data_IF_636575195092
#
_entry.id   IF_636575195092
#
_cell.length_a   1.000
_cell.length_b   1.000
_cell.length_c   1.000
_cell.angle_alpha   90.00
_cell.angle_beta   90.00
_cell.angle_gamma   90.00
#
_symmetry.space_group_name_H-M   'P 1'
#
loop_
_entity.id
_entity.type
_entity.pdbx_description
1 polymer ?
#
# COMPACT_ATOMS: atom_id res chain seq x y z
N UNK A 1 15.18 8.96 -30.20
CA UNK A 1 15.15 7.64 -30.90
C UNK A 1 14.81 6.97 -29.59
N UNK A 2 14.12 5.58 -30.06
CA UNK A 2 13.59 4.88 -28.97
C UNK A 2 14.49 4.02 -28.62
N UNK A 3 15.95 3.76 -28.78
CA UNK A 3 17.16 3.26 -28.55
C UNK A 3 17.32 3.93 -27.23
N UNK A 4 17.08 5.07 -27.07
CA UNK A 4 17.58 5.84 -25.67
C UNK A 4 17.42 5.55 -24.33
N UNK A 5 15.66 4.97 -24.54
CA UNK A 5 14.90 3.93 -23.51
C UNK A 5 15.24 2.67 -23.46
N UNK A 6 16.03 2.73 -22.65
CA UNK A 6 16.57 1.09 -22.83
C UNK A 6 15.17 0.05 -22.07
N UNK A 7 14.85 -0.25 -23.33
CA UNK A 7 13.70 -1.87 -23.03
C UNK A 7 14.98 -2.69 -22.83
N UNK A 8 15.10 -2.83 -22.01
CA UNK A 8 16.25 -4.15 -21.59
C UNK A 8 15.21 -5.79 -22.28
N UNK A 9 15.36 -5.88 -22.94
CA UNK A 9 14.77 -7.38 -23.37
C UNK A 9 15.63 -8.64 -22.83
N UNK A 10 15.88 -8.34 -21.94
CA UNK A 10 16.82 -9.83 -20.99
C UNK A 10 15.49 -9.78 -19.84
N UNK A 11 15.40 -11.54 -19.49
CA UNK A 11 14.95 -11.50 -18.26
C UNK A 11 15.90 -11.56 -17.43
N UNK A 12 16.06 -10.59 -16.74
CA UNK A 12 16.51 -10.39 -15.18
C UNK A 12 15.49 -10.77 -14.17
N UNK A 13 15.63 -11.99 -13.74
CA UNK A 13 14.79 -11.97 -12.93
C UNK A 13 14.67 -10.69 -11.71
N UNK A 14 13.32 -10.29 -11.76
CA UNK A 14 13.13 -8.78 -10.90
C UNK A 14 13.23 -9.26 -10.29
N UNK A 15 14.43 -9.30 -8.88
CA UNK A 15 14.57 -9.79 -7.24
C UNK A 15 13.57 -8.51 -6.93
N UNK A 16 12.12 -8.87 -6.70
CA UNK A 16 11.29 -8.14 -6.51
C UNK A 16 11.08 -8.07 -4.75
N UNK A 17 11.92 -7.16 -3.92
CA UNK A 17 11.98 -6.74 -2.33
C UNK A 17 11.36 -5.47 -1.65
N UNK A 18 11.38 -6.15 -0.73
CA UNK A 18 10.87 -4.71 0.38
C UNK A 18 12.08 -5.05 1.36
N UNK A 19 12.66 -3.91 1.45
CA UNK A 19 13.65 -3.66 2.32
C UNK A 19 13.40 -2.63 3.06
N UNK A 20 14.90 -2.14 4.00
CA UNK A 20 15.09 -1.24 4.96
C UNK A 20 16.18 -0.38 4.83
N UNK A 21 16.52 0.62 4.33
CA UNK A 21 17.76 0.95 4.38
C UNK A 21 17.68 1.99 5.27
N UNK A 22 19.15 2.42 5.60
CA UNK A 22 19.17 3.14 6.76
C UNK A 22 20.61 3.92 6.52
N UNK A 23 20.35 4.92 5.70
CA UNK A 23 21.39 5.53 4.45
C UNK A 23 22.54 6.62 5.35
N UNK A 24 21.91 7.02 6.88
CA UNK A 24 22.67 8.28 7.63
C UNK A 24 23.77 8.91 6.77
N UNK A 25 24.61 9.12 7.07
CA UNK A 25 25.73 10.53 6.02
C UNK A 25 26.63 9.15 4.58
N UNK A 26 26.24 7.74 5.04
CA UNK A 26 27.10 7.04 3.93
C UNK A 26 26.78 7.44 2.92
N UNK A 27 27.49 6.89 1.52
CA UNK A 27 27.57 7.46 -0.04
C UNK A 27 28.29 6.02 -0.38
N UNK A 28 27.86 6.20 -1.87
CA UNK A 28 27.96 4.99 -2.46
C UNK A 28 27.03 3.90 -2.35
N UNK A 29 27.63 2.21 -2.37
CA UNK A 29 26.65 1.25 -2.68
C UNK A 29 26.72 1.12 -0.89
N UNK A 30 25.26 1.13 -0.64
CA UNK A 30 24.56 1.09 0.55
C UNK A 30 24.14 -0.60 0.74
N UNK A 31 24.32 -1.38 -0.07
CA UNK A 31 23.85 -2.69 -0.02
C UNK A 31 23.96 -3.90 1.20
N UNK A 32 25.67 -3.53 0.92
CA UNK A 32 26.33 -4.63 2.17
C UNK A 32 26.30 -3.92 3.36
N UNK A 33 26.12 -2.54 3.81
CA UNK A 33 25.84 -2.30 5.42
C UNK A 33 25.04 -1.67 5.79
N UNK A 34 24.12 -1.20 5.23
CA UNK A 34 23.32 -0.05 5.49
C UNK A 34 21.76 -0.72 5.35
N UNK A 35 21.79 -1.86 4.74
CA UNK A 35 20.22 -2.59 4.78
C UNK A 35 19.92 -3.16 5.81
N UNK A 36 18.79 -3.03 6.97
CA UNK A 36 18.51 -3.14 8.48
C UNK A 36 18.09 -4.89 7.83
N UNK A 37 16.90 -5.06 7.26
CA UNK A 37 16.33 -6.17 6.78
C UNK A 37 15.80 -6.21 5.35
N UNK A 38 15.75 -7.62 4.86
CA UNK A 38 14.85 -7.57 3.33
C UNK A 38 13.94 -8.48 3.38
N UNK A 39 12.90 -8.41 2.95
CA UNK A 39 11.81 -9.85 2.07
C UNK A 39 11.77 -9.75 1.00
N UNK A 40 11.75 -11.04 0.44
CA UNK A 40 11.44 -11.18 -1.23
C UNK A 40 10.14 -11.87 -1.25
N UNK A 41 8.97 -11.83 -0.15
CA UNK A 41 7.69 -12.93 -0.49
C UNK A 41 7.16 -11.19 -0.03
N UNK A 42 5.92 -11.51 -0.39
CA UNK A 42 4.63 -10.24 -0.28
C UNK A 42 4.65 -9.39 -0.70
N UNK A 43 5.80 -8.92 -1.72
CA UNK A 43 6.18 -7.61 -1.81
C UNK A 43 5.24 -6.85 -2.81
N UNK A 44 4.76 -5.70 -2.59
CA UNK A 44 3.84 -4.85 -3.13
C UNK A 44 4.21 -4.85 -4.86
N UNK A 45 3.54 -4.70 -5.88
CA UNK A 45 4.24 -4.29 -7.11
C UNK A 45 3.96 -3.02 -7.50
N UNK A 46 2.90 -2.22 -7.07
CA UNK A 46 3.09 -1.05 -7.55
C UNK A 46 2.38 -0.29 -5.91
N UNK A 47 1.61 -0.10 -5.33
CA UNK A 47 1.31 0.65 -4.41
C UNK A 47 2.79 0.88 -3.04
N UNK A 48 2.56 1.97 -3.22
CA UNK A 48 3.84 2.20 -1.95
C UNK A 48 3.58 1.79 -0.44
N UNK A 49 4.23 1.32 0.33
CA UNK A 49 3.82 1.10 1.98
C UNK A 49 3.64 2.29 2.91
N UNK A 50 3.29 2.28 3.36
CA UNK A 50 2.35 3.07 4.78
C UNK A 50 3.24 2.65 5.70
N UNK A 51 3.65 3.53 6.25
CA UNK A 51 4.18 3.90 7.62
C UNK A 51 3.10 4.01 8.81
N UNK A 52 2.68 3.74 9.53
CA UNK A 52 2.14 4.63 10.78
C UNK A 52 2.17 3.55 12.28
N UNK A 53 2.90 4.61 13.14
CA UNK A 53 3.11 3.72 14.30
C UNK A 53 3.97 3.00 14.68
N UNK A 54 4.69 2.97 13.53
CA UNK A 54 5.91 1.72 14.07
C UNK A 54 5.60 0.62 12.78
N UNK A 55 4.49 0.08 12.47
CA UNK A 55 4.07 -0.58 11.50
C UNK A 55 3.97 -0.25 9.97
N UNK A 56 4.74 -1.24 9.45
CA UNK A 56 4.86 -0.65 7.66
C UNK A 56 3.74 -1.87 7.34
N UNK A 57 3.05 -1.14 6.55
CA UNK A 57 1.62 -2.06 5.89
C UNK A 57 2.04 -1.70 4.58
N UNK A 58 1.77 -3.65 3.92
CA UNK A 58 1.96 -3.65 2.28
C UNK A 58 0.71 -4.24 2.12
N UNK A 59 0.24 -3.66 0.45
CA UNK A 59 -0.58 -4.46 0.18
C UNK A 59 -0.19 -4.90 -1.04
N UNK A 60 -0.46 -6.13 -1.54
CA UNK A 60 0.14 -7.06 -2.41
C UNK A 60 -1.46 -7.41 -3.86
N UNK A 61 -1.50 -7.33 -4.77
CA UNK A 61 -2.43 -8.15 -5.89
C UNK A 61 -2.72 -9.38 -4.80
N UNK A 62 -4.32 -9.95 -5.32
CA UNK A 62 -4.97 -10.45 -4.51
C UNK A 62 -5.23 -10.29 -3.16
N UNK A 63 -5.59 -8.84 -2.76
CA UNK A 63 -5.61 -8.85 -1.81
C UNK A 63 -5.00 -9.00 -0.50
N UNK A 64 -3.60 -9.71 -0.41
CA UNK A 64 -2.66 -9.75 0.56
C UNK A 64 -1.87 -9.01 1.68
N UNK A 65 -2.58 -8.57 2.70
CA UNK A 65 -2.60 -7.48 3.53
C UNK A 65 -1.43 -7.83 4.49
N UNK A 66 -0.15 -7.31 4.36
CA UNK A 66 0.59 -7.76 5.27
C UNK A 66 1.45 -6.49 6.06
N UNK A 67 1.22 -6.44 7.93
CA UNK A 67 1.64 -5.86 8.81
C UNK A 67 3.19 -6.29 8.82
N UNK A 68 4.39 -5.44 9.60
CA UNK A 68 5.29 -5.73 9.87
C UNK A 68 5.79 -4.48 10.91
N UNK A 69 6.91 -4.77 11.05
CA UNK A 69 7.70 -4.07 12.49
C UNK A 69 8.75 -3.37 11.56
N UNK A 70 8.45 -1.99 11.18
CA UNK A 70 9.22 -1.85 10.61
C UNK A 70 11.13 -1.30 10.98
N UNK A 71 10.87 -1.69 11.96
CA UNK A 71 12.53 -1.34 12.88
C UNK A 71 13.21 -2.96 12.45
N UNK A 72 12.47 -3.82 12.52
CA UNK A 72 12.84 -5.14 12.23
C UNK A 72 12.80 -5.91 10.86
N UNK A 73 11.54 -5.96 10.35
CA UNK A 73 11.07 -6.46 9.12
C UNK A 73 9.83 -7.67 9.59
N UNK A 74 10.28 -8.25 11.06
CA UNK A 74 8.94 -8.87 11.42
C UNK A 74 7.93 -8.47 10.95
N UNK A 75 7.16 -9.71 10.25
CA UNK A 75 5.74 -9.91 10.06
C UNK A 75 4.55 -10.43 11.19
N UNK A 76 3.94 -9.29 11.67
CA UNK A 76 2.76 -9.84 12.41
C UNK A 76 1.99 -10.78 12.28
N UNK A 77 1.17 -9.84 10.96
CA UNK A 77 0.35 -10.31 10.50
C UNK A 77 0.14 -10.38 8.58
N UNK A 78 0.06 -11.06 8.28
CA UNK A 78 0.00 -11.16 6.66
C UNK A 78 -1.34 -12.67 6.22
N UNK A 79 -2.23 -11.67 5.89
CA UNK A 79 -3.30 -12.57 5.48
C UNK A 79 -4.47 -12.08 4.08
N UNK A 80 -5.13 -12.61 3.68
CA UNK A 80 -6.28 -12.16 2.30
C UNK A 80 -7.21 -11.14 3.31
N UNK A 81 -7.26 -9.84 2.47
CA UNK A 81 -8.84 -9.39 2.84
C UNK A 81 -10.35 -10.26 1.97
N UNK A 82 -10.96 -10.61 3.13
CA UNK A 82 -11.82 -11.99 2.33
C UNK A 82 -12.71 -10.37 2.09
N UNK A 83 -13.55 -10.45 0.85
CA UNK A 83 -14.31 -9.47 -0.11
C UNK A 83 -13.50 -7.98 -0.63
N UNK A 84 -12.30 -8.19 -0.59
CA UNK A 84 -11.42 -7.15 -1.26
C UNK A 84 -10.23 -8.18 -2.18
N UNK A 85 -10.87 -9.08 -2.62
CA UNK A 85 -9.66 -9.69 -3.62
C UNK A 85 -9.45 -9.30 -4.83
N UNK A 86 -8.48 -8.39 -4.85
CA UNK A 86 -8.20 -7.29 -5.74
C UNK A 86 -6.88 -7.24 -6.32
N UNK A 87 -6.68 -6.96 -7.73
CA UNK A 87 -5.88 -6.18 -8.11
C UNK A 87 -5.59 -4.53 -7.49
N UNK A 88 -3.90 -4.34 -6.76
CA UNK A 88 -4.18 -3.29 -6.51
C UNK A 88 -2.70 -1.91 -6.99
N UNK A 89 -3.49 -0.82 -7.67
CA UNK A 89 -2.57 -0.13 -7.79
C UNK A 89 -2.57 1.06 -6.89
N UNK A 90 -3.44 1.43 -6.60
CA UNK A 90 -3.57 2.93 -5.28
C UNK A 90 -2.60 2.10 -4.11
N UNK A 91 -2.26 3.24 -3.88
CA UNK A 91 -1.82 3.15 -1.70
C UNK A 91 -2.39 2.77 -0.84
N UNK A 92 -2.15 2.25 0.49
CA UNK A 92 -2.80 2.11 1.31
C UNK A 92 -2.62 4.01 2.07
N UNK A 93 -4.10 4.35 2.79
CA UNK A 93 -3.90 5.81 3.80
C UNK A 93 -4.50 5.39 4.85
N UNK A 94 -3.75 6.70 5.65
CA UNK A 94 -4.46 6.58 7.26
C UNK A 94 -5.33 7.60 7.51
N UNK A 95 -6.51 7.77 7.75
CA UNK A 95 -7.19 8.53 8.13
C UNK A 95 -8.44 8.05 9.33
N UNK A 96 -8.24 9.13 10.52
CA UNK A 96 -9.71 8.47 11.51
C UNK A 96 -9.57 7.43 12.15
N UNK A 97 -7.84 7.29 12.42
CA UNK A 97 -8.10 5.85 13.45
C UNK A 97 -8.20 4.40 12.20
N UNK A 98 -8.25 4.83 10.62
CA UNK A 98 -8.17 3.54 10.28
C UNK A 98 -7.48 3.79 8.87
N UNK A 99 -7.37 2.38 7.84
CA UNK A 99 -6.71 2.15 6.94
C UNK A 99 -7.58 2.13 5.54
N UNK A 100 -7.42 2.22 4.93
CA UNK A 100 -8.43 2.32 3.47
C UNK A 100 -7.55 2.24 2.05
N UNK A 101 -7.87 1.10 2.06
CA UNK A 101 -7.36 0.34 0.63
C UNK A 101 -8.70 0.12 -0.69
N UNK A 102 -7.97 0.78 -1.77
CA UNK A 102 -8.93 0.84 -3.17
C UNK A 102 -8.39 -0.12 -3.88
N UNK A 103 -9.07 -1.15 -3.89
CA UNK A 103 -8.53 -1.72 -5.25
C UNK A 103 -9.47 -1.75 -6.68
N UNK A 104 -8.68 -2.09 -7.63
CA UNK A 104 -8.96 -1.63 -8.92
C UNK A 104 -10.55 -2.29 -9.69
N UNK A 105 -10.96 -3.05 -8.80
CA UNK A 105 -12.35 -3.26 -8.94
C UNK A 105 -13.65 -2.55 -8.34
N UNK A 106 -13.03 -1.46 -7.81
CA UNK A 106 -13.94 -0.97 -6.86
C UNK A 106 -14.20 -1.22 -5.30
N UNK A 107 -13.45 -2.15 -5.01
CA UNK A 107 -13.68 -2.34 -3.16
C UNK A 107 -12.68 -1.49 -2.71
N UNK A 108 -13.17 -1.03 -1.85
CA UNK A 108 -12.57 -0.47 -0.73
C UNK A 108 -12.82 -1.19 0.44
N UNK A 109 -11.83 -1.46 0.77
CA UNK A 109 -11.64 -2.01 2.54
C UNK A 109 -11.24 -1.19 3.06
N UNK A 110 -11.59 -1.76 4.67
CA UNK A 110 -11.82 -0.36 5.53
C UNK A 110 -11.22 -1.09 6.33
N UNK A 111 -10.17 -1.16 7.30
CA UNK A 111 -9.01 -1.85 8.12
C UNK A 111 -8.94 -1.53 9.60
N UNK A 112 -8.71 -1.41 10.70
CA UNK A 112 -8.57 -1.16 11.80
C UNK A 112 -6.99 -1.42 11.82
N UNK A 113 -6.26 -0.19 12.19
CA UNK A 113 -4.46 -0.37 11.84
C UNK A 113 -4.36 -1.39 13.40
N UNK A 114 -2.83 -1.83 13.20
CA UNK A 114 -2.32 -2.43 14.02
C UNK A 114 -1.07 -3.46 13.66
N UNK A 115 -0.58 -4.25 14.65
CA UNK A 115 -0.22 -5.12 14.19
C UNK A 115 -0.79 -6.58 13.55
N UNK A 116 -1.91 -6.17 14.38
CA UNK A 116 -2.85 -8.18 14.16
C UNK A 116 -4.18 -7.30 13.45
N UNK A 117 -4.09 -5.98 12.33
CA UNK A 117 -4.92 -5.04 11.77
C UNK A 117 -6.19 -6.33 11.55
N UNK A 118 -7.16 -5.91 11.45
CA UNK A 118 -8.90 -6.23 11.64
C UNK A 118 -9.53 -5.43 9.96
N UNK A 119 -9.95 -6.38 9.42
CA UNK A 119 -10.61 -6.18 8.06
C UNK A 119 -12.49 -5.35 9.12
N UNK A 120 -12.46 -4.15 8.47
CA UNK A 120 -13.55 -4.10 9.28
C UNK A 120 -14.93 -3.45 8.46
N UNK A 121 -14.88 -3.35 7.39
CA UNK A 121 -15.89 -3.12 6.39
C UNK A 121 -14.93 -3.44 4.76
N UNK A 122 -15.85 -3.75 4.33
CA UNK A 122 -15.82 -3.43 2.52
C UNK A 122 -16.45 -3.04 1.54
N UNK A 123 -16.83 -1.75 1.05
CA UNK A 123 -17.24 -0.92 0.26
C UNK A 123 -16.79 -1.40 -1.33
N UNK A 124 -18.11 -1.32 -2.13
CA UNK A 124 -18.24 -1.37 -3.56
C UNK A 124 -18.79 -0.14 -4.26
N UNK A 125 -17.95 0.51 -5.14
CA UNK A 125 -18.15 1.66 -5.85
C UNK A 125 -18.41 1.39 -7.06
N UNK A 126 -18.43 -0.04 -7.19
CA UNK A 126 -19.08 -0.52 -8.74
C UNK A 126 -17.84 -0.39 -10.20
N UNK A 127 -16.86 0.48 -9.95
CA UNK A 127 -16.69 1.33 -10.86
C UNK A 127 -14.91 0.83 -10.59
N UNK A 128 -14.04 1.41 -11.39
CA UNK A 128 -12.46 0.95 -11.36
C UNK A 128 -11.86 2.27 -10.49
N UNK A 129 -11.29 1.81 -9.35
CA UNK A 129 -10.51 2.69 -8.75
C UNK A 129 -8.63 2.19 -8.22
N UNK A 130 -8.28 3.57 -9.74
CA UNK A 130 -7.07 3.43 -9.85
C UNK A 130 -6.00 4.75 -8.73
N UNK A 131 -6.62 5.25 -8.62
CA UNK A 131 -5.83 6.40 -7.74
C UNK A 131 -5.99 6.08 -6.31
N UNK A 132 -5.10 6.70 -5.93
CA UNK A 132 -4.78 6.76 -4.07
C UNK A 132 -5.71 7.60 -3.49
N UNK A 133 -6.59 7.28 -2.85
CA UNK A 133 -7.41 8.04 -1.94
C UNK A 133 -6.78 9.27 -1.22
N UNK A 134 -7.32 10.48 -0.95
CA UNK A 134 -7.10 11.49 -0.50
C UNK A 134 -7.74 11.97 0.96
N UNK A 135 -7.26 12.08 2.46
CA UNK A 135 -7.82 12.55 3.40
C UNK A 135 -8.09 14.05 3.78
N UNK A 136 -8.84 14.96 3.90
CA UNK A 136 -8.35 16.45 3.65
C UNK A 136 -9.91 16.93 4.26
N UNK A 137 -9.38 18.39 5.38
CA UNK A 137 -10.85 18.62 5.86
C UNK A 137 -12.05 17.48 6.49
N UNK A 138 -11.29 16.52 7.29
CA UNK A 138 -12.95 15.73 7.49
C UNK A 138 -13.38 14.99 6.99
N UNK A 139 -12.90 14.61 5.52
CA UNK A 139 -13.48 14.20 4.33
C UNK A 139 -12.49 12.93 3.65
N UNK A 140 -12.97 11.94 3.63
CA UNK A 140 -12.25 11.11 2.44
C UNK A 140 -12.63 11.06 1.13
N UNK A 141 -11.63 11.35 -0.02
CA UNK A 141 -11.77 11.88 -1.39
C UNK A 141 -11.18 10.35 -2.32
N UNK A 142 -12.37 10.04 -2.85
CA UNK A 142 -12.05 8.67 -3.88
C UNK A 142 -12.27 9.13 -5.09
N UNK A 143 -11.39 8.88 -6.19
CA UNK A 143 -11.66 9.00 -7.53
C UNK A 143 -11.45 7.53 -8.52
N UNK A 144 -13.34 7.43 -8.87
CA UNK A 144 -13.57 6.28 -9.30
C UNK A 144 -12.97 6.85 -11.09
N UNK A 145 -13.09 6.00 -11.89
CA UNK A 145 -13.35 6.17 -13.37
C UNK A 145 -13.72 7.07 -13.59
N UNK A 146 -15.31 7.34 -13.10
CA UNK A 146 -15.93 8.90 -13.95
C UNK A 146 -16.17 9.78 -12.73
N UNK A 147 -16.42 9.53 -11.34
CA UNK A 147 -16.68 10.08 -10.55
C UNK A 147 -15.44 10.58 -9.48
N UNK A 148 -15.88 11.57 -8.47
CA UNK A 148 -14.71 12.15 -7.01
C UNK A 148 -15.86 12.43 -6.25
N UNK A 149 -15.73 10.97 -5.32
CA UNK A 149 -16.08 11.09 -4.13
C UNK A 149 -15.95 11.77 -3.09
N UNK A 150 -16.55 12.37 -2.18
CA UNK A 150 -16.48 13.03 -1.44
C UNK A 150 -17.21 13.02 -0.28
N UNK A 151 -16.65 11.98 1.25
CA UNK A 151 -17.05 11.19 2.23
C UNK A 151 -16.93 12.06 3.51
N UNK A 152 -17.76 12.17 3.96
CA UNK A 152 -17.47 12.55 5.50
C UNK A 152 -18.75 12.89 6.02
N UNK A 153 -18.57 13.35 7.51
CA UNK A 153 -19.88 13.42 8.18
C UNK A 153 -20.08 14.60 7.48
N UNK A 154 -21.61 15.06 7.71
CA UNK A 154 -22.15 16.65 7.49
C UNK A 154 -21.28 17.24 8.82
N UNK A 155 -21.03 18.27 8.38
CA UNK A 155 -20.56 19.37 9.34
C UNK A 155 -22.03 19.76 10.14
N UNK A 156 -21.75 19.25 11.48
CA UNK A 156 -23.07 20.30 12.15
C UNK A 156 -23.56 21.22 12.07
N UNK A 157 -24.25 21.92 12.01
CA UNK A 157 -24.87 23.48 11.33
C UNK A 157 -25.38 23.86 12.68
#
# INVERSE_FOLDING_TARGET
>A
DAREWGFYRGRREANNVTMAVKPGNARGDLTATHVTWKHQRMVPEVPSPLLLNGILYTVKTGGIFTAMLAATGEIKKSARMTGALDAYYSSPIAADGKLFLCGEQGKVAVLKPGAEWELLQVNDFEEPIYATPAAAGGRLYIRTASTLFAIGAEAAR
#
